data_IF_579842384988
#
_entry.id   IF_579842384988
#
_cell.length_a   1.000
_cell.length_b   1.000
_cell.length_c   1.000
_cell.angle_alpha   90.00
_cell.angle_beta   90.00
_cell.angle_gamma   90.00
#
_symmetry.space_group_name_H-M   'P 1'
#
loop_
_entity.id
_entity.type
_entity.pdbx_description
1 polymer ?
#
# COMPACT_ATOMS: atom_id res chain seq x y z
N UNK A 1 -2.99 -14.58 8.22
CA UNK A 1 -3.61 -13.39 7.61
C UNK A 1 -3.11 -14.14 5.98
N UNK A 2 -4.33 -13.39 5.21
CA UNK A 2 -4.03 -13.79 3.72
C UNK A 2 -2.48 -13.35 3.26
N UNK A 3 -2.21 -11.93 3.80
CA UNK A 3 -0.59 -11.20 3.27
C UNK A 3 0.59 -12.32 3.49
N UNK A 4 0.45 -12.95 4.77
CA UNK A 4 1.27 -14.47 4.20
C UNK A 4 1.81 -15.02 3.37
N UNK A 5 0.57 -15.36 2.59
CA UNK A 5 0.79 -16.26 1.52
C UNK A 5 0.93 -15.63 -0.04
N UNK A 6 1.26 -14.56 0.18
CA UNK A 6 1.90 -13.64 -0.74
C UNK A 6 2.91 -13.05 -0.67
N UNK A 7 3.41 -12.44 0.36
CA UNK A 7 4.71 -11.56 1.28
C UNK A 7 5.86 -11.94 1.32
N UNK A 8 6.76 -11.76 1.28
CA UNK A 8 8.39 -12.03 1.77
C UNK A 8 8.84 -10.41 2.22
N UNK A 9 9.62 -10.84 3.04
CA UNK A 9 10.68 -9.82 3.62
C UNK A 9 11.36 -8.92 2.81
N UNK A 10 11.04 -7.47 3.12
CA UNK A 10 12.10 -6.37 2.40
C UNK A 10 12.65 -5.48 4.03
N UNK A 11 13.76 -5.15 3.09
CA UNK A 11 14.71 -4.67 4.33
C UNK A 11 14.34 -3.26 4.43
N UNK A 12 13.55 -2.74 3.82
CA UNK A 12 13.38 -1.03 3.55
C UNK A 12 11.62 -1.05 3.76
N UNK A 13 11.00 -1.71 3.26
CA UNK A 13 9.54 -1.62 3.58
C UNK A 13 8.85 -2.69 4.69
N UNK A 14 9.94 -3.34 5.14
CA UNK A 14 9.36 -4.57 5.81
C UNK A 14 8.71 -6.03 5.20
N UNK A 15 7.98 -5.81 4.36
CA UNK A 15 7.11 -6.74 3.45
C UNK A 15 6.96 -5.94 1.98
N UNK A 16 7.25 -7.09 0.07
CA UNK A 16 6.93 -6.93 -0.31
C UNK A 16 6.06 -8.17 -0.99
N UNK A 17 5.57 -8.11 -2.22
CA UNK A 17 4.52 -9.39 -2.48
C UNK A 17 6.23 -10.47 -3.49
N UNK A 18 5.84 -11.57 -3.09
CA UNK A 18 6.15 -12.65 -3.72
C UNK A 18 6.30 -12.23 -5.29
N UNK A 19 7.56 -12.07 -5.94
CA UNK A 19 7.23 -12.18 -7.55
C UNK A 19 6.47 -13.69 -7.94
N UNK A 20 6.20 -13.64 -9.16
CA UNK A 20 4.87 -14.29 -10.09
C UNK A 20 4.12 -15.16 -9.04
N UNK A 21 3.47 -14.77 -7.89
CA UNK A 21 2.50 -15.91 -7.16
C UNK A 21 1.17 -15.43 -8.16
N UNK A 22 0.28 -16.91 -7.94
CA UNK A 22 -1.06 -17.24 -8.64
C UNK A 22 -1.34 -18.10 -7.66
N UNK A 23 -2.43 -17.87 -7.14
CA UNK A 23 -3.70 -18.05 -6.03
C UNK A 23 -4.96 -18.00 -6.62
N UNK A 24 -5.39 -19.23 -7.05
CA UNK A 24 -6.87 -19.15 -7.55
C UNK A 24 -8.11 -18.29 -6.61
N UNK A 25 -8.10 -18.79 -5.55
CA UNK A 25 -9.12 -18.89 -4.71
C UNK A 25 -8.24 -17.97 -3.70
N UNK A 26 -7.71 -16.89 -3.55
CA UNK A 26 -7.43 -15.98 -2.49
C UNK A 26 -8.43 -15.46 -1.65
N UNK A 27 -9.28 -15.10 -2.30
CA UNK A 27 -10.68 -14.42 -1.13
C UNK A 27 -11.92 -15.05 -1.34
N UNK A 28 -11.68 -15.94 -2.27
CA UNK A 28 -13.15 -16.92 -2.35
C UNK A 28 -13.01 -17.73 -2.83
N UNK A 29 -14.34 -19.07 -3.60
CA UNK A 29 -13.72 -19.07 -4.82
C UNK A 29 -14.15 -18.56 -5.96
N UNK A 30 -13.54 -19.08 -6.95
CA UNK A 30 -12.73 -18.04 -8.47
C UNK A 30 -12.05 -17.00 -8.16
N UNK A 31 -12.01 -15.88 -7.41
CA UNK A 31 -11.58 -15.04 -6.79
C UNK A 31 -9.46 -14.84 -6.47
N UNK A 32 -8.85 -14.85 -7.67
CA UNK A 32 -7.51 -15.25 -7.80
C UNK A 32 -6.85 -14.00 -7.32
N UNK A 33 -5.58 -14.01 -7.05
CA UNK A 33 -4.40 -13.18 -6.40
C UNK A 33 -3.56 -13.55 -7.36
N UNK A 34 -2.72 -12.72 -8.11
CA UNK A 34 -1.72 -12.76 -9.27
C UNK A 34 -0.27 -11.98 -8.70
N UNK A 35 1.08 -12.18 -8.64
CA UNK A 35 1.69 -10.79 -8.86
C UNK A 35 2.92 -11.32 -9.96
N UNK A 36 2.98 -10.40 -10.76
CA UNK A 36 4.04 -9.85 -11.63
C UNK A 36 5.32 -10.50 -11.13
N UNK A 37 6.49 -10.64 -12.38
CA UNK A 37 7.90 -11.15 -11.90
C UNK A 37 8.51 -9.60 -11.25
N UNK A 38 8.39 -8.36 -10.79
CA UNK A 38 8.26 -6.98 -10.44
C UNK A 38 7.71 -7.11 -9.34
N UNK A 39 6.96 -7.65 -8.66
CA UNK A 39 6.29 -7.94 -7.70
C UNK A 39 5.12 -7.31 -7.78
N UNK A 40 4.31 -6.68 -8.23
CA UNK A 40 2.97 -5.94 -8.65
C UNK A 40 2.26 -6.49 -8.61
N UNK A 41 1.08 -6.00 -8.45
CA UNK A 41 0.21 -7.05 -8.54
C UNK A 41 -1.16 -6.63 -9.94
N UNK A 42 -0.12 -7.11 -10.87
CA UNK A 42 -0.78 -7.31 -11.86
C UNK A 42 -0.42 -8.81 -12.58
N UNK A 43 -1.63 -8.76 -14.25
CA UNK A 43 -1.26 -9.96 -14.55
C UNK A 43 -0.01 -10.55 -15.35
N UNK A 44 0.91 -8.94 -16.05
CA UNK A 44 1.87 -9.10 -16.57
C UNK A 44 3.04 -8.52 -16.50
N UNK A 45 3.96 -8.02 -16.82
CA UNK A 45 5.61 -7.73 -16.56
C UNK A 45 5.45 -5.97 -17.60
N UNK A 46 6.25 -4.90 -16.63
CA UNK A 46 6.16 -4.17 -17.35
C UNK A 46 7.89 -3.31 -18.01
N UNK A 47 7.77 -2.44 -19.28
CA UNK A 47 9.22 -2.31 -19.60
C UNK A 47 9.33 -0.83 -18.72
N UNK A 48 10.39 -0.44 -18.80
CA UNK A 48 10.80 0.89 -17.88
C UNK A 48 10.00 1.70 -18.57
N UNK A 49 10.53 2.27 -20.44
CA UNK A 49 9.69 3.01 -20.77
C UNK A 49 8.22 2.84 -21.33
N UNK A 50 7.63 3.85 -21.41
CA UNK A 50 6.07 3.54 -21.79
C UNK A 50 5.91 3.19 -23.31
N UNK A 51 5.12 1.43 -23.47
CA UNK A 51 5.30 1.21 -24.70
C UNK A 51 4.12 2.68 -25.66
N UNK A 52 4.52 2.70 -27.02
CA UNK A 52 3.82 3.77 -28.06
C UNK A 52 2.28 3.77 -28.03
N UNK A 53 1.61 4.77 -27.92
CA UNK A 53 0.27 4.91 -28.01
C UNK A 53 -0.18 4.54 -26.23
N UNK A 54 0.47 4.26 -25.41
CA UNK A 54 -0.11 4.55 -23.97
C UNK A 54 0.27 5.30 -23.62
N UNK A 55 -0.59 5.31 -22.12
CA UNK A 55 -0.28 6.69 -21.39
C UNK A 55 -0.25 5.71 -19.84
N UNK A 56 0.61 5.83 -19.40
CA UNK A 56 1.10 5.31 -18.42
C UNK A 56 0.65 5.66 -16.46
N UNK A 57 -0.09 4.94 -15.89
CA UNK A 57 -0.57 5.02 -14.28
C UNK A 57 0.24 4.56 -13.48
N UNK A 58 1.02 4.94 -12.38
CA UNK A 58 1.13 4.36 -11.31
C UNK A 58 0.07 4.29 -10.11
N UNK A 59 -0.23 3.54 -9.69
CA UNK A 59 -1.26 3.30 -8.47
C UNK A 59 -0.57 2.89 -7.14
N UNK A 60 -0.47 3.95 -6.13
CA UNK A 60 0.53 3.17 -5.02
C UNK A 60 -0.47 3.45 -4.00
N UNK A 61 -0.71 2.79 -3.05
CA UNK A 61 -1.67 2.87 -1.61
C UNK A 61 -1.49 1.40 -1.05
N UNK A 62 -2.23 1.52 -0.65
CA UNK A 62 -2.43 0.38 0.85
C UNK A 62 -3.51 -0.63 0.18
N UNK A 63 -4.17 -1.58 1.02
CA UNK A 63 -4.86 -2.78 0.51
C UNK A 63 -5.53 -1.92 -0.11
N UNK A 64 -6.47 -0.87 0.04
CA UNK A 64 -7.84 -0.47 -1.35
C UNK A 64 -6.97 -0.73 -2.57
N UNK A 65 -6.07 -0.19 -2.90
CA UNK A 65 -5.26 0.16 -3.61
C UNK A 65 -5.04 -1.40 -4.42
N UNK A 66 -4.50 -2.66 -3.56
CA UNK A 66 -4.16 -3.27 -3.82
C UNK A 66 -5.56 -4.17 -4.35
N UNK A 67 -6.68 -3.84 -3.99
CA UNK A 67 -7.85 -4.22 -4.29
C UNK A 67 -8.02 -5.84 -3.52
N UNK A 68 -7.79 -5.52 -2.32
CA UNK A 68 -8.20 -6.49 -1.35
C UNK A 68 -9.59 -7.09 -1.38
N UNK A 69 -9.98 -8.15 -1.18
CA UNK A 69 -11.05 -9.23 -1.53
C UNK A 69 -11.75 -8.82 -3.08
N UNK A 70 -10.71 -8.24 -3.81
CA UNK A 70 -11.27 -8.90 -5.57
C UNK A 70 -10.67 -9.61 -6.39
N UNK A 71 -10.23 -10.29 -7.26
CA UNK A 71 -9.24 -10.47 -8.13
C UNK A 71 -8.65 -9.43 -8.99
N UNK A 72 -7.53 -9.75 -9.68
CA UNK A 72 -6.72 -8.61 -10.16
C UNK A 72 -7.32 -7.65 -11.21
N UNK A 73 -8.17 -8.07 -11.71
CA UNK A 73 -9.49 -7.73 -12.94
C UNK A 73 -10.41 -6.57 -12.26
N UNK A 74 -10.70 -7.26 -11.41
CA UNK A 74 -11.70 -6.08 -10.86
C UNK A 74 -11.07 -5.29 -9.60
N UNK A 75 -9.60 -5.05 -9.56
CA UNK A 75 -8.36 -3.15 -8.96
C UNK A 75 -9.00 -2.51 -9.53
N UNK A 76 -9.25 -0.95 -8.95
CA UNK A 76 -9.91 0.03 -9.50
C UNK A 76 -8.83 0.55 -10.14
N UNK A 77 -7.79 0.09 -10.18
CA UNK A 77 -6.39 0.28 -10.71
C UNK A 77 -6.43 -0.75 -12.12
N UNK A 78 -6.83 -1.58 -12.29
CA UNK A 78 -7.08 -2.39 -13.52
C UNK A 78 -8.16 -1.76 -14.61
N UNK A 79 -9.42 -1.51 -13.47
CA UNK A 79 -10.80 -0.75 -14.36
C UNK A 79 -10.51 0.39 -14.95
N UNK A 80 -9.33 1.01 -14.20
CA UNK A 80 -8.73 2.47 -15.75
C UNK A 80 -9.08 2.11 -16.71
N UNK A 81 -8.62 0.88 -17.34
CA UNK A 81 -7.64 0.48 -18.24
C UNK A 81 -9.38 0.41 -19.25
N UNK A 82 -10.31 -0.44 -18.68
CA UNK A 82 -11.95 -0.32 -19.14
C UNK A 82 -12.42 0.80 -19.56
N UNK A 83 -11.50 1.90 -18.99
CA UNK A 83 -12.83 3.45 -19.28
C UNK A 83 -11.66 4.15 -20.42
N UNK A 84 -10.35 3.83 -20.57
CA UNK A 84 -9.84 4.36 -21.81
C UNK A 84 -8.58 2.96 -22.06
N UNK A 85 -8.76 2.38 -22.97
CA UNK A 85 -7.58 1.79 -23.66
C UNK A 85 -6.58 1.94 -23.93
N UNK A 86 -6.11 3.14 -24.08
CA UNK A 86 -5.06 3.76 -23.81
C UNK A 86 -4.68 3.82 -22.75
N UNK A 87 -4.87 3.26 -21.61
CA UNK A 87 -4.39 3.38 -20.14
C UNK A 87 -3.18 2.03 -19.89
N UNK A 88 -2.00 2.30 -19.44
CA UNK A 88 -1.74 1.75 -18.79
C UNK A 88 -1.26 1.05 -17.23
N UNK A 89 -1.66 0.75 -16.71
CA UNK A 89 -1.84 0.75 -14.98
C UNK A 89 -1.06 -0.50 -14.66
N UNK A 90 -0.47 0.31 -13.23
CA UNK A 90 0.57 -0.19 -12.49
C UNK A 90 0.65 -0.14 -10.86
N UNK A 91 0.00 -1.44 -10.44
CA UNK A 91 -0.68 -1.49 -9.32
C UNK A 91 0.60 -1.30 -8.32
N UNK A 92 0.85 -0.44 -7.17
CA UNK A 92 1.75 -0.62 -6.35
C UNK A 92 0.89 -0.67 -4.78
N UNK A 93 -0.14 -1.16 -4.90
CA UNK A 93 -0.73 -1.52 -3.38
C UNK A 93 -0.50 -2.53 -2.46
N UNK A 94 -0.57 -2.09 -1.37
CA UNK A 94 -0.02 -3.57 -0.63
C UNK A 94 -1.13 -3.54 1.02
N UNK A 95 -1.16 -4.36 1.53
CA UNK A 95 -2.22 -4.43 2.54
C UNK A 95 -1.01 -4.14 3.69
N UNK A 96 -1.87 -3.39 4.36
CA UNK A 96 -1.62 -3.06 5.90
C UNK A 96 0.27 -1.97 6.36
N UNK A 97 -0.14 -1.27 4.55
CA UNK A 97 1.07 0.11 4.65
C UNK A 97 0.41 1.00 5.54
N UNK A 98 1.38 2.08 5.55
CA UNK A 98 1.02 3.43 5.61
C UNK A 98 1.55 4.39 4.86
N UNK A 99 1.41 5.63 5.01
CA UNK A 99 1.41 6.31 4.19
C UNK A 99 2.97 6.65 3.24
N UNK A 100 3.35 6.08 4.50
CA UNK A 100 5.47 6.06 4.98
C UNK A 100 5.65 5.05 3.46
N UNK A 101 5.42 3.83 3.92
CA UNK A 101 5.73 2.70 3.13
C UNK A 101 5.53 2.87 1.62
N UNK A 102 3.89 3.78 1.50
CA UNK A 102 3.60 3.99 0.24
C UNK A 102 4.86 4.69 -0.87
N UNK A 103 5.09 5.47 -0.05
CA UNK A 103 6.15 6.59 -0.41
C UNK A 103 7.46 5.88 -0.83
N UNK A 104 7.61 5.24 0.19
CA UNK A 104 9.02 4.78 -0.03
C UNK A 104 9.30 3.40 -0.93
N UNK A 105 8.11 2.72 -1.18
CA UNK A 105 7.76 1.89 -2.23
C UNK A 105 8.26 2.89 -3.76
N UNK A 106 7.45 3.71 -3.67
CA UNK A 106 7.53 4.11 -4.91
C UNK A 106 8.38 5.06 -5.04
N UNK A 107 9.28 5.84 -4.16
CA UNK A 107 10.66 6.60 -4.40
C UNK A 107 11.59 5.65 -4.76
N UNK A 108 11.60 4.11 -4.27
CA UNK A 108 12.35 3.13 -4.74
C UNK A 108 12.39 2.49 -5.69
N UNK A 109 10.96 2.14 -6.10
CA UNK A 109 10.79 0.73 -7.11
C UNK A 109 9.74 1.80 -8.48
N UNK A 110 8.78 2.50 -8.10
CA UNK A 110 7.94 3.23 -8.70
C UNK A 110 8.79 4.39 -9.11
N UNK A 111 9.70 5.14 -9.67
CA UNK A 111 10.11 5.77 -10.12
C UNK A 111 11.20 5.26 -11.05
N UNK A 112 11.42 3.61 -10.94
CA UNK A 112 12.48 3.26 -12.02
C UNK A 112 11.39 3.29 -13.36
N UNK A 113 10.09 3.08 -13.23
CA UNK A 113 9.16 3.24 -14.49
C UNK A 113 9.21 4.37 -14.94
N UNK A 114 9.36 4.56 -16.58
CA UNK A 114 8.36 5.96 -17.04
C UNK A 114 7.33 6.41 -16.89
N UNK A 115 6.42 7.17 -16.44
CA UNK A 115 4.88 7.32 -16.18
C UNK A 115 4.53 8.53 -16.40
N UNK A 116 3.14 8.78 -16.64
CA UNK A 116 3.20 9.59 -16.36
C UNK A 116 2.09 10.67 -15.50
N UNK A 117 1.09 9.29 -14.87
CA UNK A 117 0.63 10.20 -13.46
C UNK A 117 1.09 8.78 -12.44
N UNK A 118 1.27 9.41 -11.07
CA UNK A 118 1.35 8.69 -10.29
C UNK A 118 -0.16 9.19 -8.98
N UNK A 119 -1.17 8.03 -9.18
CA UNK A 119 -2.15 7.84 -8.40
C UNK A 119 -2.12 7.87 -6.87
N UNK A 120 -1.76 8.81 -6.02
CA UNK A 120 -1.44 8.85 -4.56
C UNK A 120 -2.88 8.31 -3.79
N UNK A 121 -3.35 6.92 -3.48
CA UNK A 121 -4.64 6.56 -2.80
C UNK A 121 -4.30 6.36 -1.27
N UNK A 122 -4.74 6.71 -0.36
CA UNK A 122 -4.53 6.54 1.14
C UNK A 122 -6.19 6.64 1.64
N UNK A 123 -6.05 6.27 2.85
CA UNK A 123 -6.96 6.34 4.09
C UNK A 123 -6.46 6.57 5.06
N UNK A 124 -7.66 7.68 6.27
CA UNK A 124 -7.31 7.84 7.36
C UNK A 124 -6.25 6.87 8.32
N UNK A 125 -6.50 5.82 8.12
CA UNK A 125 -6.14 4.98 8.74
C UNK A 125 -4.06 4.72 8.43
N UNK A 126 -3.87 5.23 7.45
CA UNK A 126 -3.04 4.89 6.75
C UNK A 126 -2.04 5.72 7.77
N UNK A 127 -2.39 6.61 8.30
CA UNK A 127 -1.78 8.00 8.75
C UNK A 127 -1.49 7.27 10.40
N UNK A 128 -2.39 6.38 11.19
CA UNK A 128 -2.54 5.28 12.25
C UNK A 128 -0.96 4.66 11.94
N UNK A 129 -0.93 3.80 10.90
CA UNK A 129 -0.34 2.84 10.76
C UNK A 129 1.19 3.49 10.86
N UNK A 130 1.58 4.56 9.73
CA UNK A 130 2.77 5.69 10.09
C UNK A 130 3.32 5.61 10.93
N UNK A 131 2.29 5.89 12.31
CA UNK A 131 3.46 5.93 13.23
C UNK A 131 3.65 5.08 14.25
N UNK A 132 4.12 3.77 13.64
CA UNK A 132 4.12 2.43 14.34
C UNK A 132 5.25 1.61 13.85
N UNK A 133 6.44 1.30 14.26
CA UNK A 133 7.41 0.59 13.84
C UNK A 133 6.85 -1.15 13.43
N UNK A 134 5.79 -1.45 13.64
CA UNK A 134 5.30 -2.87 13.63
C UNK A 134 3.59 -2.88 12.95
N UNK A 135 3.06 -3.74 11.74
CA UNK A 135 1.95 -3.88 11.26
C UNK A 135 1.68 -5.06 10.86
N UNK A 136 -0.01 -5.71 11.66
CA UNK A 136 0.13 -6.80 10.85
C UNK A 136 1.32 -7.94 11.44
N UNK A 137 1.55 -7.87 12.60
CA UNK A 137 2.85 -8.40 13.21
C UNK A 137 4.14 -8.20 12.92
N UNK A 138 4.30 -7.95 11.43
CA UNK A 138 5.56 -7.54 10.83
C UNK A 138 6.37 -6.30 11.17
N UNK A 139 7.51 -6.06 11.24
CA UNK A 139 7.90 -4.90 11.50
C UNK A 139 8.10 -4.21 9.78
N UNK A 140 7.86 -2.75 10.23
CA UNK A 140 7.93 -1.89 9.15
C UNK A 140 8.93 -0.65 8.88
N UNK A 141 9.61 0.23 8.35
CA UNK A 141 9.67 1.85 8.60
C UNK A 141 9.03 2.13 9.44
N UNK A 142 10.05 3.50 10.14
CA UNK A 142 9.68 4.46 11.15
C UNK A 142 10.08 5.78 10.89
N UNK A 143 9.74 6.79 9.88
CA UNK A 143 10.08 8.08 9.46
C UNK A 143 9.63 9.31 10.92
N UNK A 144 10.85 9.78 10.89
CA UNK A 144 10.78 11.50 11.19
C UNK A 144 10.90 11.96 10.83
N UNK A 145 10.77 13.66 10.99
CA UNK A 145 11.07 14.88 10.44
C UNK A 145 12.34 15.59 11.24
N UNK A 146 13.45 15.65 10.26
CA UNK A 146 14.68 16.16 11.27
C UNK A 146 15.70 17.08 10.23
N UNK A 147 15.64 18.36 10.67
CA UNK A 147 15.58 19.30 10.21
C UNK A 147 15.47 19.35 8.98
N UNK A 148 14.38 19.60 8.50
CA UNK A 148 13.47 19.60 7.27
C UNK A 148 14.08 18.21 6.04
N UNK A 149 14.23 16.93 6.37
CA UNK A 149 14.89 16.13 6.07
C UNK A 149 14.01 14.54 6.99
N UNK A 150 13.13 13.81 6.15
CA UNK A 150 13.13 12.73 6.07
C UNK A 150 13.48 11.18 6.63
N UNK A 151 13.92 10.95 7.82
CA UNK A 151 14.69 10.09 8.57
C UNK A 151 14.48 9.06 8.96
N UNK A 152 14.68 7.62 7.97
CA UNK A 152 14.00 6.23 9.01
C UNK A 152 14.94 5.87 10.07
N UNK A 153 14.08 5.60 10.90
CA UNK A 153 14.87 4.92 12.32
C UNK A 153 14.54 3.44 12.41
N UNK A 154 13.51 2.80 11.70
CA UNK A 154 14.02 1.54 11.49
C UNK A 154 14.59 0.91 10.33
N UNK A 155 15.86 0.92 9.58
CA UNK A 155 16.43 0.35 8.95
C UNK A 155 17.27 -0.20 9.01
N UNK A 156 18.13 -1.54 8.50
CA UNK A 156 16.83 -2.09 8.28
C UNK A 156 15.81 -3.19 9.43
N UNK A 157 14.51 -2.97 8.09
CA UNK A 157 13.55 -3.10 9.44
C UNK A 157 13.97 -4.42 9.88
N UNK A 158 13.55 -5.10 11.42
CA UNK A 158 13.59 -6.15 12.29
C UNK A 158 12.87 -7.40 11.51
N UNK A 159 13.94 -8.37 10.79
CA UNK A 159 13.40 -9.54 10.55
C UNK A 159 12.51 -10.90 11.24
N UNK A 160 12.15 -10.23 12.51
CA UNK A 160 11.87 -11.39 13.34
C UNK A 160 10.36 -12.59 13.38
N UNK A 161 9.10 -11.64 12.37
CA UNK A 161 7.99 -11.71 12.04
C UNK A 161 8.40 -13.11 10.75
N UNK A 162 9.47 -12.91 10.19
CA UNK A 162 9.57 -14.12 8.97
C UNK A 162 10.68 -15.21 9.90
N UNK A 163 11.24 -14.90 10.47
CA UNK A 163 12.31 -15.60 10.97
C UNK A 163 11.66 -17.16 11.96
N UNK A 164 10.32 -16.65 12.38
CA UNK A 164 9.55 -17.92 13.40
C UNK A 164 8.55 -19.06 12.29
N UNK A 165 9.09 -20.22 11.88
CA UNK A 165 8.56 -21.16 11.62
C UNK A 165 6.95 -20.98 11.98
N UNK A 166 5.81 -21.47 10.79
CA UNK A 166 4.85 -20.96 11.13
C UNK A 166 4.56 -22.47 11.21
N UNK A 167 4.44 -23.08 12.76
CA UNK A 167 3.63 -24.44 13.36
C UNK A 167 2.22 -23.75 13.84
N UNK A 168 0.93 -23.30 13.04
CA UNK A 168 -0.33 -23.04 12.98
C UNK A 168 -1.05 -22.78 11.53
N UNK A 169 -0.89 -24.36 11.04
CA UNK A 169 -2.03 -24.00 9.89
C UNK A 169 -3.13 -24.66 9.63
N UNK A 170 -3.69 -25.26 10.80
CA UNK A 170 -4.67 -25.24 11.60
C UNK A 170 -5.79 -24.08 12.07
N UNK A 171 -7.03 -23.67 11.18
CA UNK A 171 -7.94 -22.58 10.88
C UNK A 171 -7.83 -21.11 11.36
N UNK A 172 -8.09 -20.56 9.98
CA UNK A 172 -8.64 -19.60 9.69
C UNK A 172 -8.91 -19.14 8.25
N UNK A 173 -9.89 -19.66 7.73
CA UNK A 173 -10.93 -19.16 6.81
C UNK A 173 -11.96 -18.89 7.76
N UNK A 174 -11.55 -17.17 7.62
CA UNK A 174 -12.30 -15.84 7.77
C UNK A 174 -12.63 -15.24 6.66
N UNK A 175 -13.53 -14.63 6.44
CA UNK A 175 -14.34 -14.23 5.27
C UNK A 175 -14.28 -12.51 6.04
N UNK A 176 -12.78 -12.07 5.53
CA UNK A 176 -12.42 -10.92 6.19
C UNK A 176 -13.39 -9.46 6.09
N UNK A 177 -14.30 -9.29 5.17
CA UNK A 177 -14.72 -8.27 4.93
C UNK A 177 -15.54 -7.85 5.86
N UNK A 178 -15.88 -8.82 7.24
CA UNK A 178 -16.61 -8.28 8.53
C UNK A 178 -15.58 -8.00 9.80
N UNK A 179 -14.24 -7.93 9.14
CA UNK A 179 -13.46 -8.07 9.85
C UNK A 179 -13.09 -6.40 9.90
N UNK A 180 -12.71 -5.48 8.74
CA UNK A 180 -12.52 -4.17 8.87
C UNK A 180 -13.67 -3.55 10.06
N UNK A 181 -14.70 -4.08 10.44
CA UNK A 181 -15.83 -3.55 11.22
C UNK A 181 -15.59 -4.18 12.60
N UNK A 182 -15.78 -5.69 12.70
CA UNK A 182 -15.15 -6.00 13.65
C UNK A 182 -13.70 -5.67 14.71
N UNK A 183 -12.52 -5.20 13.50
CA UNK A 183 -11.58 -4.70 14.22
C UNK A 183 -11.48 -3.59 15.17
N UNK A 184 -12.60 -2.62 14.26
CA UNK A 184 -12.88 -1.21 14.97
C UNK A 184 -13.49 -1.31 16.46
N UNK A 185 -14.35 -2.41 16.59
CA UNK A 185 -14.86 -2.78 17.87
C UNK A 185 -13.81 -3.57 18.68
N UNK A 186 -13.25 -4.75 18.33
CA UNK A 186 -12.31 -5.45 19.15
C UNK A 186 -11.42 -4.85 19.86
N UNK A 187 -10.49 -3.64 18.83
CA UNK A 187 -9.55 -2.95 18.84
C UNK A 187 -9.91 -1.49 19.04
N UNK A 188 -10.68 -0.57 20.17
CA UNK A 188 -11.29 0.43 19.78
C UNK A 188 -9.86 1.07 20.32
N UNK A 189 -9.64 2.08 19.30
CA UNK A 189 -8.37 3.23 19.30
C UNK A 189 -7.84 3.42 20.62
N UNK A 190 -6.81 3.02 21.18
CA UNK A 190 -6.19 3.20 22.29
C UNK A 190 -4.72 4.10 21.08
N UNK A 191 -5.18 5.43 21.20
CA UNK A 191 -4.52 6.50 20.58
C UNK A 191 -3.37 6.34 22.11
N UNK A 192 -2.53 5.85 21.25
CA UNK A 192 -1.04 6.33 22.36
C UNK A 192 -0.79 8.04 22.39
N UNK A 193 -1.50 8.23 23.11
CA UNK A 193 -1.24 10.03 22.85
C UNK A 193 0.18 10.44 23.57
N UNK A 194 1.21 9.61 23.56
CA UNK A 194 2.38 10.98 23.97
C UNK A 194 3.43 10.12 22.76
N UNK A 195 3.74 9.70 21.81
CA UNK A 195 4.63 9.65 21.22
C UNK A 195 5.48 10.51 19.95
N UNK A 196 6.41 11.19 20.11
CA UNK A 196 6.99 12.12 19.09
C UNK A 196 6.49 11.92 17.48
N UNK A 197 6.24 10.41 16.92
CA UNK A 197 5.92 10.34 15.76
C UNK A 197 4.27 10.55 15.77
N UNK A 198 3.80 10.30 16.88
CA UNK A 198 2.04 11.00 16.53
C UNK A 198 2.19 12.81 16.38
N UNK A 199 2.83 13.10 17.33
CA UNK A 199 2.79 14.54 16.92
C UNK A 199 3.65 15.16 15.92
N UNK A 200 4.67 14.54 14.97
CA UNK A 200 5.16 14.70 13.80
C UNK A 200 4.12 14.49 12.36
N UNK A 201 3.50 13.61 12.80
CA UNK A 201 2.25 12.66 11.92
C UNK A 201 2.17 13.86 10.50
N UNK A 202 1.17 15.10 10.75
CA UNK A 202 1.13 15.92 9.87
C UNK A 202 2.55 16.55 9.04
N UNK A 203 3.68 16.68 9.66
CA UNK A 203 4.64 17.43 9.21
C UNK A 203 5.27 16.32 8.10
N UNK A 204 4.97 14.84 8.76
CA UNK A 204 5.95 14.05 8.04
C UNK A 204 5.25 13.60 6.58
N UNK A 205 4.05 13.71 7.06
CA UNK A 205 2.72 13.39 5.59
C UNK A 205 3.02 14.48 5.01
N UNK A 206 3.02 16.36 4.91
CA UNK A 206 3.24 17.16 4.33
C UNK A 206 4.52 17.12 3.18
N UNK A 207 5.91 16.63 4.33
CA UNK A 207 7.20 16.41 3.75
C UNK A 207 7.11 15.61 2.87
N UNK A 208 6.35 14.29 3.01
CA UNK A 208 6.46 13.37 1.94
C UNK A 208 5.36 13.60 0.71
N UNK A 209 4.48 14.76 1.24
CA UNK A 209 3.41 14.91 -0.62
C UNK A 209 4.24 15.92 -0.90
N UNK A 210 5.34 16.81 -0.40
CA UNK A 210 6.21 17.77 -1.21
C UNK A 210 7.42 16.59 -1.95
N UNK A 211 7.82 16.02 -1.44
CA UNK A 211 8.86 14.83 -2.30
C UNK A 211 8.20 14.24 -3.29
N UNK A 212 7.42 13.73 -3.14
CA UNK A 212 6.35 13.10 -4.34
C UNK A 212 5.77 13.88 -5.30
N UNK A 213 5.94 15.67 -4.75
CA UNK A 213 5.36 16.41 -5.65
C UNK A 213 6.59 16.78 -6.55
N UNK A 214 7.63 16.87 -6.08
CA UNK A 214 9.43 17.33 -6.37
C UNK A 214 9.55 15.94 -7.74
N UNK A 215 9.13 14.57 -6.69
CA UNK A 215 9.47 13.71 -7.67
C UNK A 215 8.89 13.44 -9.14
N UNK A 216 7.31 14.02 -9.12
CA UNK A 216 7.21 13.97 -10.02
C UNK A 216 7.20 14.86 -11.15
N UNK A 217 7.39 15.86 -10.52
CA UNK A 217 8.09 16.68 -11.22
C UNK A 217 9.01 17.26 -12.36
N UNK A 218 10.08 16.44 -11.70
CA UNK A 218 11.02 15.74 -12.19
C UNK A 218 11.24 14.86 -13.43
N UNK A 219 10.25 14.03 -13.01
CA UNK A 219 9.95 12.97 -14.28
C UNK A 219 9.15 13.86 -15.28
N UNK A 220 8.69 14.60 -15.00
CA UNK A 220 7.43 15.47 -15.88
C UNK A 220 6.28 14.09 -16.12
N UNK A 221 5.90 13.81 -15.14
CA UNK A 221 4.86 13.35 -14.46
C UNK A 221 3.61 14.35 -13.86
N UNK A 222 2.59 13.59 -12.92
CA UNK A 222 1.52 14.78 -12.25
C UNK A 222 1.80 13.79 -11.28
N UNK A 223 1.49 14.00 -9.68
CA UNK A 223 0.90 13.39 -9.06
C UNK A 223 -0.35 13.56 -8.78
N UNK A 224 -1.50 12.69 -8.53
CA UNK A 224 -2.56 13.34 -8.31
C UNK A 224 -2.97 12.28 -6.71
N UNK A 225 -3.45 12.95 -5.97
CA UNK A 225 -3.45 12.57 -4.05
C UNK A 225 -5.01 12.35 -4.24
N UNK A 226 -5.29 10.91 -4.07
CA UNK A 226 -6.79 10.77 -3.57
C UNK A 226 -6.89 10.09 -2.23
N UNK A 227 -8.20 10.61 -1.84
CA UNK A 227 -8.49 10.38 0.30
C UNK A 227 -9.69 8.89 -0.61
N UNK A 228 -9.68 7.83 -0.47
CA UNK A 228 -10.74 6.62 -0.22
C UNK A 228 -11.36 6.28 0.89
N UNK A 229 -12.74 7.33 1.38
CA UNK A 229 -13.22 7.85 2.53
C UNK A 229 -13.74 5.83 2.88
N UNK A 230 -14.02 5.50 4.34
CA UNK A 230 -14.34 4.59 4.63
C UNK A 230 -15.60 4.82 4.87
N UNK A 231 -16.58 3.95 5.11
CA UNK A 231 -17.95 3.88 5.56
C UNK A 231 -18.28 4.58 6.56
N UNK A 232 -17.40 4.56 8.01
CA UNK A 232 -17.49 5.11 9.07
C UNK A 232 -17.31 6.49 8.80
N UNK A 233 -16.65 7.35 7.84
CA UNK A 233 -16.85 8.78 7.52
C UNK A 233 -17.77 9.88 7.00
N UNK A 234 -17.72 8.61 6.14
CA UNK A 234 -19.25 9.00 5.70
C UNK A 234 -20.85 9.21 6.28
N UNK A 235 -21.26 8.50 7.36
CA UNK A 235 -22.28 8.52 8.29
C UNK A 235 -21.92 10.32 9.25
N UNK A 236 -20.90 10.31 9.47
CA UNK A 236 -20.99 11.73 9.87
C UNK A 236 -20.81 12.91 9.13
N UNK A 237 -20.83 12.95 7.67
CA UNK A 237 -21.13 13.85 6.95
C UNK A 237 -22.68 14.66 6.13
N UNK A 238 -23.31 13.28 6.88
CA UNK A 238 -24.54 13.03 6.39
C UNK A 238 -25.19 13.71 7.84
N UNK A 239 -24.67 14.07 8.66
CA UNK A 239 -25.01 14.80 9.80
C UNK A 239 -25.30 16.03 10.13
N UNK A 240 -24.55 16.93 9.41
CA UNK A 240 -24.48 18.37 9.21
C UNK A 240 -25.70 19.11 8.09
#
# INVERSE_FOLDING_TARGET
>A
MSEIRHTQYDELLGWVNIPNVDIPNMYGEGIYFKTNSQSLRNNQDFSINIPPNKVRIICSGDSFTMGWGVSNDQTWCQLLISINQRLQTINMGQGGYGIDQVYLWYKRDGTKFEHNIQIFAFITDDFVRMQRAKSLGYGKPLLSLENGELVNHNFPVPRGAFLVPKITEGSRYIQELRFLGLWQILFPRKLETDNQYVAQTPAIAMKIFEELAEINREKNSKLVVVYLPIRAERITAESI
#
